data_IF_133345383519
#
_entry.id   IF_133345383519
#
_cell.length_a   1.000
_cell.length_b   1.000
_cell.length_c   1.000
_cell.angle_alpha   90.00
_cell.angle_beta   90.00
_cell.angle_gamma   90.00
#
_symmetry.space_group_name_H-M   'P 1'
#
loop_
_entity.id
_entity.type
_entity.pdbx_description
1 polymer ?
#
# COMPACT_ATOMS: atom_id res chain seq x y z
N UNK A 1 9.45 -21.31 14.85
CA UNK A 1 9.05 -21.89 13.13
C UNK A 1 10.25 -22.99 12.94
N UNK A 2 11.47 -22.58 12.81
CA UNK A 2 12.19 -23.23 12.20
C UNK A 2 12.53 -24.33 12.54
N UNK A 3 12.71 -24.66 13.83
CA UNK A 3 12.69 -26.26 14.34
C UNK A 3 11.25 -27.27 13.82
N UNK A 4 10.38 -26.71 13.57
CA UNK A 4 9.28 -27.47 13.14
C UNK A 4 9.41 -27.77 11.71
N UNK A 5 10.01 -26.59 10.80
CA UNK A 5 10.52 -26.84 9.69
C UNK A 5 11.50 -27.88 9.04
N UNK A 6 12.73 -27.77 9.97
CA UNK A 6 13.73 -28.68 9.94
C UNK A 6 13.15 -30.05 10.11
N UNK A 7 12.34 -30.50 11.42
CA UNK A 7 11.61 -32.00 11.65
C UNK A 7 10.80 -32.30 10.39
N UNK A 8 10.25 -31.00 9.82
CA UNK A 8 9.18 -32.19 8.68
C UNK A 8 10.21 -32.16 7.36
N UNK A 9 11.43 -31.62 6.97
CA UNK A 9 12.56 -32.02 6.03
C UNK A 9 12.85 -32.99 6.24
N UNK A 10 13.35 -33.14 8.02
CA UNK A 10 14.17 -34.41 7.92
C UNK A 10 13.39 -35.58 7.82
N UNK A 11 11.91 -35.87 8.35
CA UNK A 11 10.84 -36.67 8.37
C UNK A 11 10.42 -37.19 6.51
N UNK A 12 10.63 -35.84 5.78
CA UNK A 12 9.98 -36.20 4.32
C UNK A 12 11.44 -36.92 3.92
N UNK A 13 12.69 -36.79 4.22
CA UNK A 13 13.87 -37.43 3.71
C UNK A 13 13.89 -38.82 4.41
N UNK A 14 13.32 -38.89 5.05
CA UNK A 14 13.17 -40.22 6.00
C UNK A 14 11.96 -41.16 5.24
N UNK A 15 11.12 -40.28 5.05
CA UNK A 15 9.93 -41.73 4.58
C UNK A 15 10.39 -41.76 2.99
N UNK A 16 11.19 -41.41 2.49
CA UNK A 16 11.71 -41.67 0.93
C UNK A 16 12.93 -42.39 0.72
N UNK A 17 13.26 -42.61 1.96
CA UNK A 17 14.57 -44.00 2.77
C UNK A 17 13.86 -45.22 3.10
N UNK A 18 12.65 -44.84 3.76
CA UNK A 18 12.19 -46.11 4.43
C UNK A 18 11.16 -47.07 3.78
N UNK A 19 11.05 -48.35 4.00
CA UNK A 19 10.30 -49.54 3.53
C UNK A 19 8.55 -49.36 3.31
N UNK A 20 8.13 -50.20 3.00
CA UNK A 20 6.79 -49.90 2.44
C UNK A 20 5.78 -50.07 3.82
N UNK A 21 6.53 -50.70 5.47
CA UNK A 21 5.60 -50.32 5.99
C UNK A 21 5.55 -49.60 7.11
N UNK A 22 7.25 -49.23 7.55
CA UNK A 22 7.62 -47.79 8.07
C UNK A 22 7.03 -46.32 7.44
N UNK A 23 6.48 -46.20 6.13
CA UNK A 23 6.24 -45.18 5.65
C UNK A 23 4.76 -44.69 6.06
N UNK A 24 4.02 -45.32 6.29
CA UNK A 24 2.97 -45.29 7.08
C UNK A 24 2.79 -44.37 8.34
N UNK A 25 3.71 -45.17 9.25
CA UNK A 25 3.56 -44.77 11.10
C UNK A 25 4.85 -43.36 10.36
N UNK A 26 5.08 -43.10 9.82
CA UNK A 26 6.25 -41.43 9.44
C UNK A 26 5.11 -40.86 8.80
N UNK A 27 4.09 -41.07 7.98
CA UNK A 27 3.43 -40.28 7.35
C UNK A 27 2.44 -39.39 8.60
N UNK A 28 2.03 -40.28 8.87
CA UNK A 28 1.23 -40.08 10.31
C UNK A 28 2.21 -38.98 10.82
N UNK A 29 2.95 -39.35 11.28
CA UNK A 29 4.14 -38.17 12.19
C UNK A 29 3.79 -36.72 11.61
N UNK A 30 4.62 -37.14 9.94
CA UNK A 30 4.56 -35.87 9.31
C UNK A 30 3.43 -35.12 9.03
N UNK A 31 2.37 -35.71 9.14
CA UNK A 31 0.72 -35.05 8.51
C UNK A 31 0.59 -34.33 10.03
N UNK A 32 0.56 -34.44 11.40
CA UNK A 32 0.23 -34.27 12.44
C UNK A 32 1.71 -33.01 12.75
N UNK A 33 2.52 -32.96 12.32
CA UNK A 33 3.72 -31.53 12.15
C UNK A 33 3.49 -30.52 11.10
N UNK A 34 2.90 -31.42 10.02
CA UNK A 34 2.56 -30.04 8.94
C UNK A 34 1.24 -29.88 9.24
N UNK A 35 0.16 -29.87 10.29
CA UNK A 35 -0.84 -29.54 10.76
C UNK A 35 -0.54 -28.38 12.21
N UNK A 36 0.72 -28.82 13.06
CA UNK A 36 0.90 -27.89 13.89
C UNK A 36 1.69 -26.71 13.62
N UNK A 37 2.62 -26.98 13.05
CA UNK A 37 3.02 -25.63 11.46
C UNK A 37 2.30 -24.95 11.05
N UNK A 38 1.17 -25.39 10.35
CA UNK A 38 0.16 -24.53 9.64
C UNK A 38 -1.05 -23.48 10.76
N UNK A 39 -1.14 -24.54 11.97
CA UNK A 39 -2.24 -23.84 12.72
C UNK A 39 -0.98 -22.82 13.35
N UNK A 40 0.02 -22.81 13.73
CA UNK A 40 1.08 -21.58 14.14
C UNK A 40 1.46 -20.87 13.20
N UNK A 41 1.62 -20.39 11.93
CA UNK A 41 1.48 -20.26 10.53
C UNK A 41 0.50 -18.78 10.49
N UNK A 42 -0.97 -19.53 10.75
CA UNK A 42 -1.89 -18.97 10.22
C UNK A 42 -1.96 -18.05 11.77
N UNK A 43 -2.08 -18.08 12.70
CA UNK A 43 -2.17 -17.32 14.03
C UNK A 43 -1.47 -16.55 13.78
N UNK A 44 -0.35 -16.39 13.26
CA UNK A 44 1.37 -15.59 13.07
C UNK A 44 0.57 -14.43 12.24
N UNK A 45 0.49 -15.50 10.88
CA UNK A 45 -0.21 -13.85 9.52
C UNK A 45 -1.56 -13.91 10.15
N UNK A 46 -2.25 -13.93 11.05
CA UNK A 46 -3.57 -13.18 11.62
C UNK A 46 -2.94 -12.02 12.47
N UNK A 47 -2.36 -12.02 13.52
CA UNK A 47 -1.61 -11.38 14.41
C UNK A 47 -0.85 -10.39 13.75
N UNK A 48 -0.52 -10.26 12.39
CA UNK A 48 0.26 -9.88 11.61
C UNK A 48 -0.64 -8.88 10.76
N UNK A 49 -1.87 -9.47 9.60
CA UNK A 49 -2.86 -9.00 9.13
C UNK A 49 -3.57 -8.35 10.07
N UNK A 50 -3.78 -8.33 11.51
CA UNK A 50 -4.46 -7.48 12.67
C UNK A 50 -3.42 -6.15 13.18
N UNK A 51 -2.52 -6.54 12.90
CA UNK A 51 -1.78 -5.82 13.06
C UNK A 51 -1.04 -4.00 12.14
N UNK A 52 -1.01 -5.01 10.97
CA UNK A 52 -0.96 -3.49 9.80
C UNK A 52 -2.53 -3.32 9.49
N UNK A 53 -3.47 -3.95 9.97
CA UNK A 53 -5.16 -3.10 9.60
C UNK A 53 -5.07 -1.74 10.89
N UNK A 54 -4.26 -2.01 11.74
CA UNK A 54 -4.43 -0.60 13.41
C UNK A 54 -3.32 0.19 12.68
N UNK A 55 -2.18 -0.28 12.01
CA UNK A 55 -1.09 0.60 11.44
C UNK A 55 -2.09 1.50 10.34
N UNK A 56 -2.81 0.63 9.07
CA UNK A 56 -3.59 1.41 8.48
C UNK A 56 -4.40 2.54 8.82
N UNK A 57 -5.42 2.10 9.67
CA UNK A 57 -6.34 2.84 9.82
C UNK A 57 -5.63 4.57 10.79
N UNK A 58 -4.48 3.54 11.76
CA UNK A 58 -4.10 4.76 12.48
C UNK A 58 -3.23 5.73 11.26
N UNK A 59 -2.83 5.34 10.55
CA UNK A 59 -2.12 6.23 9.11
C UNK A 59 -3.19 7.03 8.98
N UNK A 60 -4.38 6.82 8.52
CA UNK A 60 -5.58 6.89 7.66
C UNK A 60 -6.19 8.15 9.03
N UNK A 61 -6.18 8.26 10.09
CA UNK A 61 -6.65 8.97 11.20
C UNK A 61 -5.94 10.43 11.19
N UNK A 62 -5.01 10.29 11.44
CA UNK A 62 -3.40 10.80 11.20
C UNK A 62 -3.55 12.03 10.09
N UNK A 63 -3.70 11.79 8.71
CA UNK A 63 -3.12 12.24 7.82
C UNK A 63 -3.96 11.55 6.63
N UNK A 64 -5.32 12.08 6.58
CA UNK A 64 -5.88 11.57 5.53
C UNK A 64 -5.86 11.45 4.26
N UNK A 65 -5.64 12.69 3.67
CA UNK A 65 -5.21 13.17 2.17
C UNK A 65 -4.09 12.57 1.84
N UNK A 66 -3.25 12.61 2.60
CA UNK A 66 -1.62 11.90 2.54
C UNK A 66 -1.75 10.21 2.20
N UNK A 67 -3.03 9.50 3.13
CA UNK A 67 -3.04 8.10 2.92
C UNK A 67 -3.50 8.11 1.38
N UNK A 68 -5.01 9.09 1.15
CA UNK A 68 -5.65 9.05 0.25
C UNK A 68 -4.86 8.83 -0.49
N UNK A 69 -3.89 9.81 -0.98
CA UNK A 69 -3.12 9.97 -1.86
C UNK A 69 -2.00 9.02 -2.26
N UNK A 70 -1.36 8.33 -1.42
CA UNK A 70 -0.70 7.12 -1.41
C UNK A 70 -1.64 5.76 -2.10
N UNK A 71 -2.90 5.91 -1.66
CA UNK A 71 -3.83 4.81 -2.11
C UNK A 71 -3.79 5.18 -3.66
N UNK A 72 -4.51 6.35 -4.16
CA UNK A 72 -4.74 6.49 -5.57
C UNK A 72 -3.87 6.86 -6.56
N UNK A 73 -2.34 7.61 -6.09
CA UNK A 73 -1.23 7.66 -6.60
C UNK A 73 -0.84 6.97 -7.09
N UNK A 74 -0.91 6.80 -8.95
CA UNK A 74 -0.05 5.82 -9.60
C UNK A 74 1.53 6.11 -9.58
N UNK A 75 2.40 4.74 -9.34
CA UNK A 75 3.77 5.31 -9.10
C UNK A 75 4.44 5.95 -10.28
N UNK A 76 4.61 7.13 -9.17
CA UNK A 76 5.40 8.49 -10.32
C UNK A 76 6.39 8.10 -11.10
N UNK A 77 7.12 6.75 -10.72
CA UNK A 77 8.33 7.17 -11.06
C UNK A 77 8.12 5.44 -11.72
N UNK A 78 8.80 5.11 -13.00
CA UNK A 78 8.98 4.22 -13.71
C UNK A 78 9.91 4.24 -15.12
N UNK A 79 11.06 3.09 -15.53
CA UNK A 79 12.00 3.16 -16.28
C UNK A 79 10.90 2.97 -17.08
N UNK A 80 10.94 3.87 -18.57
CA UNK A 80 10.64 3.84 -19.69
C UNK A 80 11.63 3.48 -20.42
N UNK A 81 11.19 1.34 -20.83
CA UNK A 81 12.18 1.24 -22.16
C UNK A 81 12.20 1.57 -23.60
N UNK A 82 11.45 2.80 -23.82
CA UNK A 82 11.04 3.85 -24.90
C UNK A 82 11.92 4.72 -25.30
N UNK A 83 12.85 5.31 -26.47
CA UNK A 83 13.70 6.14 -26.73
C UNK A 83 12.66 7.49 -26.22
N UNK A 84 13.84 8.31 -26.23
CA UNK A 84 13.15 10.02 -25.85
C UNK A 84 12.18 10.72 -27.07
N UNK A 85 12.95 9.86 -28.19
CA UNK A 85 12.07 10.76 -29.08
C UNK A 85 11.20 9.86 -30.33
N UNK A 86 10.84 8.58 -29.93
CA UNK A 86 9.70 8.11 -29.85
C UNK A 86 8.30 8.28 -29.11
N UNK A 87 9.10 8.71 -27.91
CA UNK A 87 7.97 9.59 -26.42
C UNK A 87 7.50 10.57 -26.94
N UNK A 88 8.57 11.58 -27.08
CA UNK A 88 8.26 12.97 -27.80
C UNK A 88 7.17 12.90 -29.34
N UNK A 89 7.03 12.49 -30.26
CA UNK A 89 6.44 12.21 -30.80
C UNK A 89 5.39 11.50 -30.63
N UNK A 90 4.78 10.67 -30.07
CA UNK A 90 3.41 9.83 -29.54
C UNK A 90 3.17 11.27 -28.86
N UNK A 91 3.67 12.00 -28.12
CA UNK A 91 2.48 12.69 -26.92
C UNK A 91 2.75 14.01 -27.99
N UNK A 92 3.35 14.34 -28.72
CA UNK A 92 2.58 15.83 -29.91
C UNK A 92 1.66 14.94 -30.79
N UNK A 93 1.65 13.52 -31.07
CA UNK A 93 0.55 13.14 -31.84
C UNK A 93 -0.87 13.00 -31.02
N UNK A 94 -0.65 12.61 -29.81
CA UNK A 94 -1.92 12.04 -28.52
C UNK A 94 -2.23 13.21 -27.97
N UNK A 95 -1.69 14.57 -27.77
CA UNK A 95 -2.20 15.18 -26.80
C UNK A 95 -2.02 16.53 -27.26
N UNK A 96 -1.61 16.85 -28.74
CA UNK A 96 -1.19 18.05 -29.55
C UNK A 96 -2.79 18.82 -29.91
N UNK A 97 -3.60 19.67 -29.38
CA UNK A 97 -4.69 19.92 -30.01
C UNK A 97 -4.45 20.92 -30.95
N UNK A 98 -5.03 20.93 -31.89
CA UNK A 98 -5.28 22.02 -32.96
C UNK A 98 -5.44 23.36 -32.86
N UNK A 99 -5.21 23.55 -31.12
CA UNK A 99 -5.71 25.04 -31.01
C UNK A 99 -4.30 25.85 -30.22
N UNK A 100 -3.48 24.87 -30.21
CA UNK A 100 -1.91 25.87 -29.80
C UNK A 100 -1.01 26.00 -30.71
N UNK A 101 -0.94 25.82 -31.74
CA UNK A 101 -0.33 25.92 -33.06
C UNK A 101 -1.02 27.38 -33.53
N UNK A 102 -2.08 28.05 -33.71
CA UNK A 102 -2.30 28.75 -33.88
C UNK A 102 -2.43 29.88 -32.91
N UNK A 103 -1.92 29.84 -32.05
CA UNK A 103 -1.94 30.94 -31.09
C UNK A 103 -0.36 31.01 -29.95
N UNK A 104 0.41 32.05 -30.80
CA UNK A 104 1.88 32.65 -30.75
C UNK A 104 1.90 32.31 -28.81
N UNK A 105 2.92 31.58 -28.20
CA UNK A 105 3.48 32.20 -27.25
C UNK A 105 2.89 33.30 -25.81
N UNK A 106 1.74 33.43 -26.21
CA UNK A 106 0.82 33.99 -25.38
C UNK A 106 -0.34 33.77 -24.71
N UNK A 107 -1.01 32.08 -24.62
CA UNK A 107 -1.58 31.98 -23.90
C UNK A 107 -1.00 30.89 -22.65
N UNK A 108 -0.97 31.55 -21.49
CA UNK A 108 -1.52 31.10 -20.50
C UNK A 108 -2.53 30.92 -19.86
N UNK A 109 -3.23 29.53 -19.93
CA UNK A 109 -4.17 29.19 -19.59
C UNK A 109 -4.84 30.01 -18.14
N UNK A 110 -6.18 29.95 -18.06
CA UNK A 110 -6.57 31.07 -17.06
C UNK A 110 -7.07 30.27 -16.23
N UNK A 111 -6.05 30.31 -14.78
CA UNK A 111 -6.79 29.71 -13.76
C UNK A 111 -6.66 30.53 -12.73
N UNK A 112 -7.90 31.14 -13.83
CA UNK A 112 -9.04 31.70 -12.64
C UNK A 112 -10.64 31.63 -12.46
N UNK A 113 -10.50 30.15 -12.19
CA UNK A 113 -11.80 29.94 -11.16
C UNK A 113 -11.28 28.60 -10.70
N UNK A 114 -10.10 28.34 -9.69
CA UNK A 114 -10.04 27.57 -8.40
C UNK A 114 -10.80 28.31 -7.51
N UNK A 115 -12.09 28.25 -7.19
CA UNK A 115 -12.49 28.60 -5.76
C UNK A 115 -11.82 28.46 -4.10
N UNK A 116 -11.16 29.96 -3.89
CA UNK A 116 -10.12 29.93 -2.56
C UNK A 116 -11.35 29.28 -1.93
N UNK A 117 -11.19 28.01 -0.64
CA UNK A 117 -12.17 27.44 0.29
C UNK A 117 -11.66 28.33 1.55
N UNK A 118 -12.34 29.58 1.08
CA UNK A 118 -12.57 30.23 2.36
C UNK A 118 -13.25 29.66 3.84
N UNK A 119 -12.15 28.79 4.31
CA UNK A 119 -12.49 28.58 5.97
C UNK A 119 -11.36 28.68 6.47
N UNK A 120 -11.47 29.69 6.65
CA UNK A 120 -10.42 30.11 8.08
C UNK A 120 -10.51 31.29 8.43
N UNK A 121 -11.68 31.54 9.22
CA UNK A 121 -12.01 33.28 9.84
C UNK A 121 -13.33 33.01 10.36
N UNK A 122 -13.57 31.96 11.09
CA UNK A 122 -14.36 32.22 12.60
C UNK A 122 -13.70 31.31 13.89
N UNK A 123 -12.41 31.65 14.00
CA UNK A 123 -12.00 31.01 15.82
C UNK A 123 -11.70 32.09 16.22
N UNK A 124 -11.87 33.38 16.47
CA UNK A 124 -11.29 34.33 16.96
C UNK A 124 -12.31 35.66 17.67
N UNK A 125 -13.61 34.88 17.81
CA UNK A 125 -14.75 35.70 18.73
C UNK A 125 -15.36 35.29 19.71
N UNK A 126 -14.74 34.08 20.47
CA UNK A 126 -15.68 33.48 21.48
C UNK A 126 -14.14 33.33 22.62
N UNK A 127 -13.44 34.35 23.06
CA UNK A 127 -13.19 34.31 24.82
C UNK A 127 -12.36 35.85 24.66
N UNK A 128 -13.14 35.92 25.80
CA UNK A 128 -12.72 37.16 27.18
C UNK A 128 -12.98 38.94 26.99
N UNK A 129 -13.99 38.65 27.60
CA UNK A 129 -14.16 39.34 28.65
C UNK A 129 -15.00 39.65 29.88
N UNK A 130 -15.09 38.76 31.09
CA UNK A 130 -15.34 38.86 32.04
C UNK A 130 -14.01 39.66 33.07
N UNK A 131 -14.86 40.98 33.33
CA UNK A 131 -13.78 41.41 33.93
C UNK A 131 -14.69 42.14 35.36
N UNK A 132 -14.88 41.34 36.49
CA UNK A 132 -15.02 41.69 37.53
C UNK A 132 -14.44 42.92 38.48
N UNK A 133 -15.00 43.60 38.90
CA UNK A 133 -15.05 44.93 40.00
C UNK A 133 -15.87 45.39 40.87
N UNK A 134 -16.55 45.00 41.67
CA UNK A 134 -16.34 45.29 43.52
C UNK A 134 -17.22 46.36 43.53
#
# INVERSE_FOLDING_TARGET
MDTLCKQKRNLKKQIRAASSEETNGLLVIWRQLKARHSALSRAESARKKRSQKRKNQERFIRDPFQFARQLFQQPKSGTLTVEREELETHLKKTFRSRSRDTLGRNYRPCMASCPRNKVRQQASKLTGSHSSSK
#
